data_IF_978255166645
#
_entry.id   IF_978255166645
#
_cell.length_a   1.000
_cell.length_b   1.000
_cell.length_c   1.000
_cell.angle_alpha   90.00
_cell.angle_beta   90.00
_cell.angle_gamma   90.00
#
_symmetry.space_group_name_H-M   'P 1'
#
loop_
_entity.id
_entity.type
_entity.pdbx_description
1 polymer ?
#
# COMPACT_ATOMS: atom_id res chain seq x y z
N UNK A 1 -18.73 14.70 1.26
CA UNK A 1 -18.27 14.86 0.21
C UNK A 1 -18.88 16.33 -0.63
N UNK A 2 -18.17 17.66 0.26
CA UNK A 2 -18.52 19.14 0.39
C UNK A 2 -17.72 19.49 -0.60
N UNK A 3 -18.11 20.46 -2.21
CA UNK A 3 -16.84 20.60 -2.75
C UNK A 3 -18.04 22.31 -3.17
N UNK A 4 -17.14 23.04 -1.95
CA UNK A 4 -17.32 24.45 -2.27
C UNK A 4 -16.51 25.00 -3.48
N UNK A 5 -17.46 25.44 -4.80
CA UNK A 5 -17.06 26.28 -5.56
C UNK A 5 -16.77 27.56 -5.30
N UNK A 6 -15.85 27.87 -4.69
CA UNK A 6 -15.29 29.69 -4.64
C UNK A 6 -15.31 30.40 -6.22
N UNK A 7 -16.38 30.66 -6.89
CA UNK A 7 -15.81 31.31 -7.74
C UNK A 7 -16.11 32.32 -8.17
N UNK A 8 -14.55 32.86 -8.06
CA UNK A 8 -14.11 34.41 -8.08
C UNK A 8 -14.10 34.72 -9.46
N UNK A 9 -15.81 35.48 -9.43
CA UNK A 9 -16.21 36.19 -10.58
C UNK A 9 -15.07 37.01 -11.25
N UNK A 10 -14.09 36.80 -12.11
CA UNK A 10 -13.40 37.71 -12.75
C UNK A 10 -12.81 36.75 -14.12
N UNK A 11 -13.93 37.08 -15.14
CA UNK A 11 -13.56 36.37 -16.68
C UNK A 11 -12.25 36.37 -17.16
N UNK A 12 -11.05 35.57 -16.52
CA UNK A 12 -10.18 35.59 -17.40
C UNK A 12 -10.25 34.19 -17.53
N UNK A 13 -9.44 33.56 -18.70
CA UNK A 13 -9.53 32.54 -19.15
C UNK A 13 -7.60 31.84 -18.76
N UNK A 14 -6.84 32.56 -18.02
CA UNK A 14 -5.67 32.32 -17.85
C UNK A 14 -5.87 31.62 -15.97
N UNK A 15 -6.37 31.75 -15.46
CA UNK A 15 -6.39 31.16 -13.91
C UNK A 15 -6.64 30.00 -13.62
N UNK A 16 -5.64 29.12 -12.63
CA UNK A 16 -6.22 27.79 -12.97
C UNK A 16 -7.12 27.60 -11.46
N UNK A 17 -8.30 27.09 -11.84
CA UNK A 17 -8.97 26.04 -11.56
C UNK A 17 -8.63 25.87 -9.67
N UNK A 18 -8.57 26.36 -8.77
CA UNK A 18 -7.68 26.13 -7.17
C UNK A 18 -9.16 25.06 -6.60
N UNK A 19 -8.77 23.86 -5.98
CA UNK A 19 -9.52 23.64 -5.70
C UNK A 19 -8.96 23.48 -3.83
N UNK A 20 -9.31 23.92 -3.25
CA UNK A 20 -8.81 23.49 -1.38
C UNK A 20 -10.02 22.07 -1.00
N UNK A 21 -8.72 21.04 -0.93
CA UNK A 21 -8.97 19.67 -0.30
C UNK A 21 -8.64 19.98 1.16
N UNK A 22 -9.72 20.19 1.88
CA UNK A 22 -9.84 19.69 3.14
C UNK A 22 -10.02 18.44 3.74
N UNK A 23 -8.73 17.76 3.64
CA UNK A 23 -8.76 16.34 4.49
C UNK A 23 -9.45 16.55 5.99
N UNK A 24 -10.32 15.58 5.98
CA UNK A 24 -11.22 16.26 7.33
C UNK A 24 -10.12 15.55 8.38
N UNK A 25 -9.55 16.48 9.42
CA UNK A 25 -8.59 16.25 10.14
C UNK A 25 -9.32 15.18 11.97
N UNK A 26 -10.62 15.14 11.59
CA UNK A 26 -11.20 14.36 12.70
C UNK A 26 -11.23 12.82 12.27
N UNK A 27 -11.10 12.33 11.36
CA UNK A 27 -10.68 10.67 11.06
C UNK A 27 -10.12 10.40 9.80
N UNK A 28 -8.87 10.26 9.64
CA UNK A 28 -8.21 9.94 8.53
C UNK A 28 -9.20 8.46 7.99
N UNK A 29 -9.03 8.70 6.97
CA UNK A 29 -10.06 7.47 6.22
C UNK A 29 -9.11 6.50 6.96
N UNK A 30 -9.61 5.42 7.30
CA UNK A 30 -8.82 4.18 7.55
C UNK A 30 -8.01 3.48 6.35
N UNK A 31 -6.73 3.66 6.40
CA UNK A 31 -6.34 3.09 5.21
C UNK A 31 -6.24 1.67 4.61
N UNK A 32 -7.05 1.10 5.72
CA UNK A 32 -7.57 -0.95 4.70
C UNK A 32 -8.75 -0.36 4.00
N UNK A 33 -9.57 0.90 4.10
CA UNK A 33 -10.91 0.85 3.61
C UNK A 33 -11.23 1.14 2.30
N UNK A 34 -10.27 2.27 1.23
CA UNK A 34 -10.64 2.27 0.06
C UNK A 34 -9.07 2.58 -1.35
N UNK A 35 -8.27 1.96 -1.29
CA UNK A 35 -7.08 2.23 -2.12
C UNK A 35 -7.45 2.02 -2.93
N UNK A 36 -8.67 2.00 -3.74
CA UNK A 36 -9.62 2.11 -4.96
C UNK A 36 -8.55 0.93 -6.36
N UNK A 37 -9.19 1.18 -7.60
CA UNK A 37 -8.31 -0.19 -8.24
C UNK A 37 -7.15 0.27 -9.14
N UNK A 38 -6.36 -0.19 -9.49
CA UNK A 38 -4.77 -0.19 -10.21
C UNK A 38 -5.72 -0.43 -11.77
N UNK A 39 -5.83 0.71 -12.30
CA UNK A 39 -5.77 0.73 -13.98
C UNK A 39 -4.70 -0.14 -14.72
N UNK A 40 -4.21 -0.59 -15.15
CA UNK A 40 -3.64 -1.93 -15.95
C UNK A 40 -3.87 -1.00 -17.32
N UNK A 41 -2.97 -0.30 -17.92
CA UNK A 41 -2.90 0.17 -19.36
C UNK A 41 -2.78 -0.49 -20.51
N UNK A 42 -3.04 -1.73 -20.24
CA UNK A 42 -2.58 -3.33 -21.17
C UNK A 42 -4.00 -3.39 -22.10
N UNK A 43 -3.96 -3.37 -23.38
CA UNK A 43 -5.50 -3.82 -24.15
C UNK A 43 -6.22 -4.76 -23.83
N UNK A 44 -5.67 -6.11 -23.24
CA UNK A 44 -6.27 -7.13 -22.80
C UNK A 44 -7.41 -6.64 -21.40
N UNK A 45 -7.03 -5.75 -20.46
CA UNK A 45 -7.82 -5.80 -19.32
C UNK A 45 -8.92 -4.17 -19.67
N UNK A 46 -8.13 -3.37 -20.41
CA UNK A 46 -9.74 -2.55 -21.57
C UNK A 46 -10.52 -3.56 -21.80
N UNK A 47 -10.21 -4.43 -23.12
CA UNK A 47 -10.98 -4.90 -23.45
C UNK A 47 -12.00 -5.98 -23.01
N UNK A 48 -11.84 -6.49 -21.58
CA UNK A 48 -12.25 -7.36 -20.66
C UNK A 48 -13.54 -6.53 -20.04
N UNK A 49 -12.79 -5.39 -19.17
CA UNK A 49 -13.86 -3.81 -18.77
C UNK A 49 -14.88 -3.72 -19.29
N UNK A 50 -14.66 -3.14 -20.74
CA UNK A 50 -15.72 -2.89 -21.76
C UNK A 50 -16.47 -3.99 -22.29
N UNK A 51 -16.35 -5.04 -21.76
CA UNK A 51 -17.51 -6.31 -22.25
C UNK A 51 -18.29 -6.62 -20.96
N UNK A 52 -17.18 -6.16 -19.69
CA UNK A 52 -17.97 -6.45 -18.40
C UNK A 52 -19.22 -5.44 -18.42
N UNK A 53 -18.55 -4.39 -18.73
CA UNK A 53 -19.20 -3.14 -18.30
C UNK A 53 -20.61 -3.42 -19.37
N UNK A 54 -20.55 -3.29 -21.04
CA UNK A 54 -21.30 -3.86 -21.51
C UNK A 54 -22.27 -4.78 -21.32
N UNK A 55 -22.13 -5.64 -20.42
CA UNK A 55 -23.05 -6.62 -20.31
C UNK A 55 -23.74 -6.22 -18.98
N UNK A 56 -22.66 -6.08 -18.20
CA UNK A 56 -23.85 -5.09 -16.80
C UNK A 56 -24.92 -4.23 -17.12
N UNK A 57 -24.25 -3.49 -18.38
CA UNK A 57 -25.47 -1.91 -18.52
C UNK A 57 -26.46 -2.54 -19.45
N UNK A 58 -26.03 -3.80 -20.21
CA UNK A 58 -27.31 -4.52 -20.94
C UNK A 58 -28.28 -4.87 -19.85
N UNK A 59 -28.19 -5.73 -18.68
CA UNK A 59 -28.83 -6.21 -17.77
C UNK A 59 -30.13 -4.86 -17.10
N UNK A 60 -29.11 -3.78 -16.98
CA UNK A 60 -29.51 -2.52 -16.27
C UNK A 60 -30.77 -2.06 -17.19
N UNK A 61 -30.02 -1.98 -18.36
CA UNK A 61 -31.42 -1.18 -19.75
C UNK A 61 -32.69 -2.62 -19.54
N UNK A 62 -32.46 -3.57 -19.35
CA UNK A 62 -33.38 -4.53 -19.83
C UNK A 62 -34.25 -5.14 -18.79
N UNK A 63 -33.56 -4.16 -17.05
CA UNK A 63 -34.41 -4.15 -16.04
C UNK A 63 -35.44 -3.04 -15.87
N UNK A 64 -34.88 -2.14 -16.52
CA UNK A 64 -35.40 -1.11 -17.14
C UNK A 64 -36.39 -0.79 -18.54
N UNK A 65 -37.02 -1.02 -19.07
CA UNK A 65 -37.30 -1.18 -20.30
C UNK A 65 -37.99 0.16 -20.66
N UNK A 66 -38.92 0.81 -19.78
CA UNK A 66 -39.84 1.48 -20.11
C UNK A 66 -39.53 3.33 -19.00
N UNK A 67 -38.12 3.73 -19.00
CA UNK A 67 -38.17 5.05 -18.17
C UNK A 67 -38.09 6.27 -19.47
N UNK A 68 -39.06 6.74 -19.39
CA UNK A 68 -39.23 7.82 -20.55
C UNK A 68 -37.93 8.86 -19.91
N UNK A 69 -36.68 9.45 -21.18
CA UNK A 69 -35.86 10.25 -20.75
C UNK A 69 -36.80 11.46 -20.27
N UNK A 70 -37.77 11.67 -19.62
CA UNK A 70 -38.96 13.36 -19.56
C UNK A 70 -37.63 13.69 -18.78
N UNK A 71 -37.44 14.96 -19.20
CA UNK A 71 -36.11 15.90 -18.12
C UNK A 71 -36.64 16.09 -16.94
N UNK A 72 -37.11 15.24 -16.14
CA UNK A 72 -37.56 15.47 -14.88
C UNK A 72 -36.25 15.00 -14.61
N UNK A 73 -35.23 16.04 -13.40
CA UNK A 73 -34.00 15.76 -12.68
C UNK A 73 -33.97 14.61 -12.08
N UNK A 74 -35.24 13.95 -11.49
CA UNK A 74 -35.21 13.00 -10.69
C UNK A 74 -34.71 11.45 -11.16
N UNK A 75 -35.25 11.41 -12.87
CA UNK A 75 -34.81 10.77 -13.82
C UNK A 75 -33.50 10.47 -14.38
N UNK A 76 -32.67 11.71 -14.18
CA UNK A 76 -31.85 11.65 -14.40
C UNK A 76 -30.30 11.62 -13.61
N UNK A 77 -30.74 11.74 -12.43
CA UNK A 77 -30.00 11.60 -11.29
C UNK A 77 -29.89 10.13 -10.82
N UNK A 78 -30.97 9.40 -11.11
CA UNK A 78 -31.46 7.89 -11.21
C UNK A 78 -30.61 7.00 -12.08
N UNK A 79 -30.31 8.02 -13.86
CA UNK A 79 -29.36 7.51 -14.34
C UNK A 79 -28.01 7.39 -14.36
N UNK A 80 -27.89 8.49 -13.61
CA UNK A 80 -26.37 8.80 -12.78
C UNK A 80 -25.72 8.05 -12.28
N UNK A 81 -26.38 7.82 -11.19
CA UNK A 81 -26.59 6.57 -10.23
C UNK A 81 -26.38 5.26 -10.65
N UNK A 82 -27.23 5.02 -11.29
CA UNK A 82 -27.22 3.48 -11.73
C UNK A 82 -25.79 3.13 -12.60
N UNK A 83 -25.49 4.39 -13.59
CA UNK A 83 -24.14 4.11 -13.98
C UNK A 83 -22.84 4.34 -13.95
N UNK A 84 -23.26 5.36 -12.66
CA UNK A 84 -21.71 4.78 -11.48
C UNK A 84 -21.60 3.29 -10.42
N UNK A 85 -22.51 2.75 -10.86
CA UNK A 85 -23.15 1.88 -9.91
C UNK A 85 -22.44 0.51 -10.80
N UNK A 86 -22.79 0.42 -12.30
CA UNK A 86 -22.53 0.06 -13.22
C UNK A 86 -21.17 -0.04 -13.47
N UNK A 87 -20.35 1.20 -13.26
CA UNK A 87 -19.21 1.52 -13.77
C UNK A 87 -17.90 0.79 -12.35
N UNK A 88 -18.61 1.19 -11.21
CA UNK A 88 -18.25 0.50 -10.07
C UNK A 88 -17.75 -0.71 -10.51
N UNK A 89 -19.25 -1.87 -10.54
CA UNK A 89 -19.27 -3.32 -10.38
C UNK A 89 -18.39 -3.71 -11.51
N UNK A 90 -18.56 -3.25 -12.75
CA UNK A 90 -17.31 -3.79 -14.03
C UNK A 90 -15.58 -3.62 -13.51
N UNK A 91 -15.70 -2.00 -13.00
CA UNK A 91 -13.88 -1.65 -12.50
C UNK A 91 -13.65 -2.88 -11.69
N UNK A 92 -14.92 -3.01 -10.18
CA UNK A 92 -14.70 -4.44 -8.87
C UNK A 92 -14.34 -5.97 -10.03
N UNK A 93 -15.09 -6.01 -10.93
CA UNK A 93 -14.70 -7.38 -11.83
C UNK A 93 -13.42 -7.68 -12.61
N UNK A 94 -13.01 -6.36 -13.23
CA UNK A 94 -11.63 -6.66 -13.72
C UNK A 94 -10.40 -6.06 -13.37
N UNK A 95 -10.56 -5.31 -12.40
CA UNK A 95 -9.31 -4.69 -12.22
C UNK A 95 -8.87 -5.11 -10.70
N UNK A 96 -7.57 -4.88 -10.49
CA UNK A 96 -6.82 -5.16 -9.40
C UNK A 96 -7.09 -4.18 -8.34
N UNK A 97 -7.50 -4.85 -6.97
CA UNK A 97 -7.54 -3.56 -5.94
C UNK A 97 -6.18 -3.25 -5.57
N UNK A 98 -5.91 -2.32 -5.24
CA UNK A 98 -4.33 -1.86 -4.89
C UNK A 98 -4.16 -2.27 -3.59
N UNK A 99 -3.07 -2.84 -3.64
CA UNK A 99 -2.95 -3.62 -1.82
C UNK A 99 -2.46 -2.20 -1.07
N UNK A 100 -2.70 -2.32 0.09
CA UNK A 100 -2.37 -1.55 1.76
C UNK A 100 -0.98 -1.33 1.33
N UNK A 101 -0.19 -0.10 0.99
CA UNK A 101 1.38 -0.33 1.35
C UNK A 101 1.54 -0.43 2.41
N UNK A 102 2.65 -1.56 2.99
CA UNK A 102 2.90 -2.03 4.32
C UNK A 102 3.25 -0.63 4.66
N UNK A 103 3.16 -0.30 6.13
CA UNK A 103 3.72 0.51 6.51
C UNK A 103 5.32 1.23 6.10
N UNK A 104 5.47 2.36 5.62
CA UNK A 104 7.38 2.27 5.53
C UNK A 104 7.99 2.12 6.10
N UNK A 105 7.99 1.58 7.24
CA UNK A 105 8.66 1.46 8.40
C UNK A 105 9.29 -0.36 8.04
N UNK A 106 10.07 -0.56 8.48
CA UNK A 106 10.62 -2.52 8.95
C UNK A 106 9.57 -3.03 10.02
N UNK A 107 8.71 -4.24 10.07
CA UNK A 107 8.38 -4.80 10.90
C UNK A 107 8.94 -4.86 12.33
N UNK A 108 10.18 -4.99 12.38
CA UNK A 108 11.34 -4.64 13.44
C UNK A 108 11.74 -3.23 14.04
N UNK A 109 10.87 -2.29 13.33
CA UNK A 109 11.44 -0.72 13.87
C UNK A 109 10.56 -0.87 15.24
N UNK A 110 11.38 -0.15 16.30
CA UNK A 110 10.99 -0.01 17.68
C UNK A 110 10.95 1.80 17.89
N UNK A 111 10.69 2.33 19.05
CA UNK A 111 10.28 3.59 19.55
C UNK A 111 12.07 3.92 19.77
N UNK A 112 12.54 2.93 20.69
CA UNK A 112 14.37 3.52 20.93
C UNK A 112 15.05 3.12 19.71
N UNK A 113 14.93 3.02 18.62
CA UNK A 113 15.75 3.09 17.47
C UNK A 113 15.31 4.77 16.61
N UNK A 114 13.87 5.37 16.57
CA UNK A 114 13.66 6.50 16.58
C UNK A 114 14.46 7.40 17.55
N UNK A 115 14.70 7.39 18.71
CA UNK A 115 15.17 7.77 19.97
C UNK A 115 16.47 7.74 19.35
N UNK A 116 17.42 7.46 19.47
CA UNK A 116 18.62 7.27 18.87
C UNK A 116 18.99 7.61 17.61
N UNK A 117 18.14 7.93 16.51
CA UNK A 117 18.47 8.95 15.82
C UNK A 117 18.08 10.35 15.86
N UNK A 118 17.14 10.41 16.67
CA UNK A 118 16.86 11.68 16.99
C UNK A 118 18.34 12.38 17.71
N UNK A 119 18.72 11.49 18.43
CA UNK A 119 20.12 12.01 19.38
C UNK A 119 21.04 12.27 18.47
N UNK A 120 21.41 11.53 17.60
CA UNK A 120 22.61 11.68 16.45
C UNK A 120 22.31 12.82 15.93
N UNK A 121 20.95 13.43 15.30
CA UNK A 121 20.57 14.74 14.76
C UNK A 121 21.04 15.54 15.70
N UNK A 122 20.53 15.83 16.84
CA UNK A 122 20.57 16.79 17.68
C UNK A 122 22.29 16.94 18.32
N UNK A 123 23.22 15.70 18.27
CA UNK A 123 24.65 15.73 17.77
C UNK A 123 25.33 16.35 16.66
N UNK A 124 24.70 16.27 15.85
CA UNK A 124 24.79 16.48 14.63
C UNK A 124 24.56 18.38 14.90
N UNK A 125 23.60 18.64 15.05
CA UNK A 125 23.40 20.01 14.77
C UNK A 125 24.16 21.11 15.73
N UNK A 126 24.48 20.50 17.06
CA UNK A 126 24.76 21.17 18.02
C UNK A 126 26.26 20.76 17.91
N UNK A 127 27.09 20.03 16.84
CA UNK A 127 28.35 20.15 16.63
C UNK A 127 29.21 19.13 17.33
N UNK A 128 28.63 18.33 18.07
CA UNK A 128 29.31 17.56 19.37
C UNK A 128 29.89 16.27 18.32
N UNK A 129 30.97 16.54 17.67
CA UNK A 129 31.43 15.44 16.79
C UNK A 129 32.14 14.01 17.41
N UNK A 130 32.20 14.48 18.65
CA UNK A 130 33.04 13.66 19.67
C UNK A 130 32.08 12.51 20.04
N UNK A 131 30.52 12.57 20.68
CA UNK A 131 29.32 12.01 20.67
C UNK A 131 29.02 10.96 19.62
N UNK A 132 29.45 11.65 18.39
CA UNK A 132 28.71 11.12 17.23
C UNK A 132 29.14 9.41 17.21
N UNK A 133 30.51 8.67 17.15
CA UNK A 133 30.71 7.51 17.27
C UNK A 133 30.05 6.45 18.05
N UNK A 134 29.75 6.92 19.53
CA UNK A 134 29.38 5.99 20.75
C UNK A 134 27.85 6.30 20.16
N UNK A 135 27.22 6.90 19.86
CA UNK A 135 25.57 7.11 18.96
C UNK A 135 25.46 5.82 18.04
N UNK A 136 26.44 6.37 17.02
CA UNK A 136 26.37 5.56 15.69
C UNK A 136 26.43 3.98 16.55
N UNK A 137 27.13 3.68 17.04
CA UNK A 137 27.12 2.18 18.06
C UNK A 137 26.02 2.21 18.73
N UNK A 138 25.96 2.91 19.38
CA UNK A 138 24.26 2.54 20.24
C UNK A 138 22.88 2.33 19.42
N UNK A 139 22.98 3.07 18.04
CA UNK A 139 22.24 2.52 17.26
C UNK A 139 22.37 1.32 16.44
N UNK A 140 23.73 0.80 16.26
CA UNK A 140 23.98 -0.69 15.59
C UNK A 140 23.35 -1.57 16.56
N UNK A 141 23.70 -1.46 17.98
CA UNK A 141 23.09 -2.40 18.96
C UNK A 141 21.66 -2.58 19.23
N UNK A 142 21.13 -0.90 19.01
CA UNK A 142 19.38 -1.00 19.41
C UNK A 142 18.70 -1.32 17.89
N UNK A 143 19.47 -1.59 16.82
CA UNK A 143 18.94 -2.27 15.42
C UNK A 143 19.15 -3.77 15.47
N UNK A 144 20.34 -4.10 15.98
CA UNK A 144 20.55 -5.68 16.15
C UNK A 144 19.20 -6.23 17.19
N UNK A 145 19.30 -5.75 18.65
CA UNK A 145 18.26 -5.87 19.76
C UNK A 145 16.86 -5.94 18.64
N UNK A 146 16.68 -5.24 18.48
CA UNK A 146 15.40 -4.61 17.79
C UNK A 146 14.94 -6.21 16.53
N UNK A 147 15.90 -6.32 15.65
CA UNK A 147 16.00 -7.75 14.59
C UNK A 147 15.80 -8.80 15.39
N UNK A 148 16.22 -9.13 16.19
CA UNK A 148 16.88 -10.16 17.09
C UNK A 148 15.37 -10.72 17.98
N UNK A 149 14.90 -9.37 18.38
CA UNK A 149 13.62 -9.65 19.34
C UNK A 149 12.51 -9.90 18.77
N UNK A 150 12.47 -9.33 17.61
CA UNK A 150 11.39 -9.50 16.16
C UNK A 150 11.46 -10.70 15.59
N UNK A 151 12.81 -11.26 15.54
CA UNK A 151 12.81 -12.69 14.67
C UNK A 151 12.44 -13.47 15.50
N UNK A 152 12.62 -13.54 16.96
CA UNK A 152 12.22 -14.54 18.15
C UNK A 152 11.18 -14.67 18.27
N UNK A 153 10.04 -13.44 18.28
CA UNK A 153 8.58 -13.09 18.69
C UNK A 153 8.14 -13.93 17.21
N UNK A 154 8.36 -13.84 16.07
CA UNK A 154 7.87 -14.67 15.25
C UNK A 154 8.33 -15.96 14.91
N UNK A 155 9.78 -16.47 15.67
CA UNK A 155 9.72 -18.17 15.70
C UNK A 155 8.57 -18.52 17.15
N UNK A 156 8.50 -17.36 18.11
CA UNK A 156 7.75 -18.17 19.09
C UNK A 156 6.51 -18.31 18.72
N UNK A 157 6.10 -17.51 17.77
CA UNK A 157 4.76 -17.38 17.27
C UNK A 157 4.06 -18.20 16.07
N UNK A 158 5.15 -18.87 15.95
CA UNK A 158 5.14 -19.33 14.57
C UNK A 158 4.11 -20.71 14.73
N UNK A 159 3.49 -20.91 14.10
CA UNK A 159 2.24 -22.03 13.52
C UNK A 159 2.23 -22.78 11.99
N UNK A 160 2.06 -24.30 12.32
CA UNK A 160 2.56 -25.08 11.08
C UNK A 160 1.79 -24.40 9.51
N UNK A 161 0.95 -22.82 9.73
CA UNK A 161 0.73 -22.45 8.32
C UNK A 161 2.27 -21.49 8.23
N UNK A 162 2.49 -20.94 9.10
CA UNK A 162 3.52 -19.95 9.02
C UNK A 162 4.69 -20.72 8.66
N UNK A 163 5.16 -21.53 8.85
CA UNK A 163 6.65 -22.09 9.53
C UNK A 163 7.59 -22.16 8.32
N UNK A 164 6.96 -22.30 6.96
CA UNK A 164 7.33 -22.31 5.87
C UNK A 164 8.31 -21.05 5.50
N UNK A 165 7.43 -19.73 6.18
CA UNK A 165 8.10 -18.58 5.74
C UNK A 165 9.22 -17.88 6.22
N UNK A 166 9.34 -18.90 7.81
CA UNK A 166 10.91 -18.86 8.33
C UNK A 166 11.69 -19.72 7.46
N UNK A 167 11.80 -20.59 6.57
CA UNK A 167 12.82 -21.30 5.82
C UNK A 167 13.22 -20.48 4.90
N UNK A 168 12.60 -19.53 4.38
CA UNK A 168 12.97 -18.59 3.29
C UNK A 168 13.91 -17.62 4.03
N UNK A 169 14.02 -17.15 5.31
CA UNK A 169 15.11 -16.27 6.04
C UNK A 169 16.39 -17.44 6.40
N UNK A 170 16.64 -18.56 6.00
CA UNK A 170 18.36 -18.95 6.37
C UNK A 170 19.05 -18.58 4.83
N UNK A 171 18.49 -17.70 3.87
CA UNK A 171 19.50 -17.69 2.69
C UNK A 171 20.53 -16.37 3.34
N UNK A 172 21.52 -16.66 3.84
CA UNK A 172 22.27 -16.25 3.90
C UNK A 172 23.17 -17.22 3.46
N UNK A 173 23.81 -16.40 2.41
CA UNK A 173 24.82 -17.31 1.09
C UNK A 173 26.33 -17.46 1.98
N UNK A 174 26.55 -18.41 3.12
CA UNK A 174 27.68 -18.74 3.58
C UNK A 174 28.12 -20.23 2.89
N UNK A 175 28.81 -19.95 1.89
CA UNK A 175 29.49 -21.74 1.38
C UNK A 175 30.37 -21.84 2.35
N UNK A 176 30.06 -22.18 3.28
CA UNK A 176 30.77 -23.26 3.86
C UNK A 176 31.01 -24.44 2.83
N UNK A 177 32.53 -24.34 2.54
CA UNK A 177 32.56 -25.51 1.86
C UNK A 177 32.86 -26.70 2.73
N UNK A 178 31.64 -27.81 2.71
CA UNK A 178 31.96 -28.55 3.63
C UNK A 178 33.56 -29.38 3.48
N UNK A 179 33.98 -29.78 4.38
CA UNK A 179 35.41 -30.13 4.22
C UNK A 179 35.00 -31.58 3.83
N UNK A 180 36.17 -31.83 2.91
CA UNK A 180 36.31 -33.06 2.33
C UNK A 180 35.66 -34.37 3.02
N UNK A 181 34.83 -35.32 2.97
CA UNK A 181 34.86 -36.64 4.21
C UNK A 181 35.15 -37.48 3.93
N UNK A 182 36.32 -38.21 4.61
CA UNK A 182 37.15 -39.06 4.27
C UNK A 182 36.50 -40.81 4.33
N UNK A 183 35.80 -41.46 3.84
CA UNK A 183 35.60 -42.49 3.52
C UNK A 183 36.67 -43.43 4.18
N UNK A 184 36.14 -44.29 4.67
CA UNK A 184 36.89 -45.47 5.51
C UNK A 184 38.33 -46.10 4.94
N UNK A 185 38.35 -46.02 3.66
CA UNK A 185 39.15 -46.41 2.55
C UNK A 185 40.09 -45.49 2.39
N UNK A 186 40.24 -44.31 2.86
CA UNK A 186 40.77 -42.88 3.09
C UNK A 186 40.44 -42.51 1.60
N UNK A 187 39.27 -42.53 0.83
CA UNK A 187 39.14 -41.51 -0.49
C UNK A 187 38.32 -40.47 0.11
N UNK A 188 38.34 -39.66 -0.48
CA UNK A 188 37.71 -38.19 -0.32
C UNK A 188 36.33 -37.80 -0.97
N UNK A 189 35.53 -38.06 -0.56
CA UNK A 189 34.11 -37.43 -1.12
C UNK A 189 33.76 -36.15 -0.82
#
# INVERSE_FOLDING_TARGET
MEVDPTCNVTGSDHEPLTFLIFIHQNNPPNPEEDLGYRFESDNQTREAWTLEFHTKWLEVCNSYPNISVDNQPAAIDRWATLLGETILAATAATMKRKKVSRSKQSPWWSSNISEVIAEIQEAGKHGDIDRLPGLRNKLKRVIQEAKSSWATSIVESATNLNIWQLAGWSKGKRKKVVPPLEAPDGSII
#
